data_IF_888605618346
#
_entry.id   IF_888605618346
#
_cell.length_a   1.000
_cell.length_b   1.000
_cell.length_c   1.000
_cell.angle_alpha   90.00
_cell.angle_beta   90.00
_cell.angle_gamma   90.00
#
_symmetry.space_group_name_H-M   'P 1'
#
loop_
_entity.id
_entity.type
_entity.pdbx_description
1 polymer ?
#
# COMPACT_ATOMS: atom_id res chain seq x y z
N UNK A 1 -9.36 -24.37 21.01
CA UNK A 1 -8.58 -24.62 19.45
C UNK A 1 -6.74 -24.55 20.19
N UNK A 2 -6.39 -25.90 19.65
CA UNK A 2 -4.85 -25.61 20.24
C UNK A 2 -4.31 -24.90 19.03
N UNK A 3 -3.87 -23.58 19.50
CA UNK A 3 -3.58 -23.04 18.35
C UNK A 3 -1.73 -23.07 17.93
N UNK A 4 -1.37 -22.97 16.57
CA UNK A 4 0.11 -23.06 16.25
C UNK A 4 0.29 -22.13 15.44
N UNK A 5 1.84 -21.77 15.16
CA UNK A 5 2.13 -21.05 13.90
C UNK A 5 1.47 -21.28 12.80
N UNK A 6 0.85 -20.51 12.27
CA UNK A 6 -0.29 -20.41 11.03
C UNK A 6 1.00 -19.83 9.75
N UNK A 7 1.32 -20.69 8.88
CA UNK A 7 1.85 -20.18 7.89
C UNK A 7 0.73 -20.20 6.68
N UNK A 8 0.70 -18.89 6.08
CA UNK A 8 -0.15 -18.43 5.01
C UNK A 8 0.61 -18.72 3.69
N UNK A 9 -0.12 -18.92 2.37
CA UNK A 9 0.20 -18.92 1.31
C UNK A 9 0.11 -17.13 1.13
N UNK A 10 0.99 -16.75 -0.20
CA UNK A 10 1.30 -15.02 -0.53
C UNK A 10 0.36 -15.37 -1.94
N UNK A 11 0.21 -13.22 -1.95
CA UNK A 11 -0.45 -13.25 -3.16
C UNK A 11 0.74 -12.45 -4.13
N UNK A 12 1.32 -12.53 -5.57
CA UNK A 12 2.08 -12.33 -5.93
C UNK A 12 1.60 -10.71 -6.54
N UNK A 13 1.90 -9.59 -6.51
CA UNK A 13 1.68 -8.71 -7.61
C UNK A 13 2.68 -8.35 -8.66
N UNK A 14 2.65 -7.52 -9.82
CA UNK A 14 3.13 -6.99 -10.67
C UNK A 14 2.80 -6.03 -11.04
N UNK A 15 3.84 -4.48 -11.26
CA UNK A 15 3.68 -3.39 -11.35
C UNK A 15 4.55 -2.40 -12.31
N UNK A 16 4.53 -1.58 -12.91
CA UNK A 16 6.15 -0.82 -13.44
C UNK A 16 6.81 -0.40 -12.61
N UNK A 17 6.36 -0.24 -11.09
CA UNK A 17 7.73 -0.01 -10.36
C UNK A 17 8.50 -0.84 -9.92
N UNK A 18 7.98 -2.53 -9.72
CA UNK A 18 9.15 -3.46 -8.90
C UNK A 18 9.61 -4.12 -10.30
N UNK A 19 10.96 -4.49 -9.42
CA UNK A 19 11.53 -5.37 -10.33
C UNK A 19 11.88 -6.92 -9.87
N UNK A 20 13.09 -7.19 -9.09
CA UNK A 20 13.05 -8.34 -8.28
C UNK A 20 13.81 -8.31 -6.71
N UNK A 21 13.65 -7.26 -6.18
CA UNK A 21 13.95 -6.89 -5.08
C UNK A 21 13.72 -7.86 -4.03
N UNK A 22 12.62 -8.66 -4.02
CA UNK A 22 11.48 -9.32 -2.82
C UNK A 22 12.68 -10.61 -3.37
N UNK A 23 12.59 -11.13 -4.22
CA UNK A 23 13.14 -12.84 -4.52
C UNK A 23 14.84 -12.70 -4.42
N UNK A 24 15.12 -11.72 -4.45
CA UNK A 24 17.07 -11.17 -4.50
C UNK A 24 17.61 -11.18 -3.10
N UNK A 25 16.92 -10.26 -2.53
CA UNK A 25 17.42 -9.62 -1.23
C UNK A 25 16.81 -10.62 0.06
N UNK A 26 15.58 -11.28 0.08
CA UNK A 26 14.86 -11.91 1.09
C UNK A 26 15.02 -13.33 0.52
N UNK A 27 15.64 -14.03 -0.62
CA UNK A 27 15.75 -15.53 -0.71
C UNK A 27 14.07 -16.07 -0.63
N UNK A 28 13.24 -15.29 -1.27
CA UNK A 28 12.05 -15.67 -1.35
C UNK A 28 11.72 -16.55 -2.57
N UNK A 29 11.07 -17.60 -2.08
CA UNK A 29 11.04 -18.78 -3.15
C UNK A 29 9.36 -18.81 -3.23
N UNK A 30 9.23 -19.47 -4.57
CA UNK A 30 7.88 -19.80 -5.14
C UNK A 30 7.34 -18.58 -5.97
N UNK A 31 8.05 -17.40 -6.00
CA UNK A 31 7.77 -16.18 -6.61
C UNK A 31 7.96 -16.75 -8.13
N UNK A 32 7.05 -16.00 -9.24
CA UNK A 32 7.10 -16.31 -10.51
C UNK A 32 8.26 -15.62 -11.21
N UNK A 33 8.54 -16.33 -12.32
CA UNK A 33 9.78 -15.55 -13.39
C UNK A 33 9.16 -14.52 -14.03
N UNK A 34 10.06 -12.92 -13.34
CA UNK A 34 9.31 -11.76 -13.65
C UNK A 34 9.28 -10.73 -12.73
N UNK A 35 8.95 -9.78 -12.97
CA UNK A 35 8.75 -8.49 -12.11
C UNK A 35 8.00 -9.46 -10.37
N UNK A 36 8.17 -9.12 -9.36
CA UNK A 36 7.92 -9.18 -8.33
C UNK A 36 7.57 -7.78 -7.64
N UNK A 37 6.81 -6.97 -7.75
CA UNK A 37 6.42 -5.61 -7.19
C UNK A 37 6.20 -5.56 -6.02
N UNK A 38 5.33 -6.79 -5.72
CA UNK A 38 4.65 -6.91 -4.40
C UNK A 38 4.03 -8.35 -3.90
N UNK A 39 4.56 -8.56 -2.44
CA UNK A 39 3.50 -9.80 -2.26
C UNK A 39 3.24 -9.98 -0.79
N UNK A 40 1.96 -10.15 -1.22
CA UNK A 40 1.19 -9.84 0.11
C UNK A 40 0.96 -11.39 0.89
N UNK A 41 1.68 -11.12 2.47
CA UNK A 41 1.76 -11.97 2.93
C UNK A 41 0.74 -12.75 3.78
N UNK A 42 0.11 -11.08 4.60
CA UNK A 42 -0.83 -11.93 5.30
C UNK A 42 -2.05 -10.40 4.75
N UNK A 43 -3.07 -11.38 3.85
CA UNK A 43 -4.32 -10.78 3.27
C UNK A 43 -5.47 -11.82 3.91
N UNK A 44 -6.72 -10.64 3.74
CA UNK A 44 -8.01 -11.09 4.05
C UNK A 44 -8.96 -10.06 2.79
N UNK A 45 -8.23 -9.31 1.96
CA UNK A 45 -8.86 -8.70 0.59
C UNK A 45 -9.34 -9.61 -0.51
N UNK A 46 -10.99 -9.64 0.10
CA UNK A 46 -11.53 -10.19 -1.67
C UNK A 46 -11.06 -11.80 -1.54
N UNK A 47 -10.61 -11.65 -3.23
CA UNK A 47 -10.23 -13.12 -3.73
C UNK A 47 -8.75 -13.27 -3.05
N UNK A 48 -8.16 -12.39 -2.65
CA UNK A 48 -6.61 -12.55 -2.33
C UNK A 48 -6.28 -12.64 -0.94
N UNK A 49 -7.12 -13.25 -0.40
CA UNK A 49 -7.13 -13.80 1.34
C UNK A 49 -5.96 -15.25 1.30
N UNK A 50 -5.36 -14.96 1.75
CA UNK A 50 -4.22 -15.88 2.45
C UNK A 50 -5.07 -17.15 2.80
N UNK A 51 -4.16 -18.60 2.02
CA UNK A 51 -4.55 -20.25 2.35
C UNK A 51 -3.49 -20.32 3.33
N UNK A 52 -3.96 -21.43 4.66
CA UNK A 52 -2.60 -21.83 5.33
C UNK A 52 -2.88 -23.10 5.09
N UNK A 53 -0.87 -23.16 5.32
CA UNK A 53 0.05 -24.31 4.50
C UNK A 53 0.10 -25.10 5.18
N UNK A 54 -0.41 -25.21 6.38
CA UNK A 54 0.21 -26.12 7.83
C UNK A 54 -0.58 -26.55 8.85
N UNK A 55 -0.44 -27.76 9.63
CA UNK A 55 -1.35 -27.99 10.05
C UNK A 55 -2.54 -28.27 10.14
N UNK A 56 -3.87 -29.12 11.13
CA UNK A 56 -5.02 -29.08 11.28
C UNK A 56 -6.10 -28.05 10.04
N UNK A 57 -5.73 -26.81 10.29
CA UNK A 57 -6.57 -25.64 9.27
C UNK A 57 -5.80 -25.55 8.34
N UNK A 58 -5.04 -26.47 7.33
CA UNK A 58 -4.20 -26.56 5.94
C UNK A 58 -5.47 -26.29 5.39
N UNK A 59 -5.43 -25.36 4.22
CA UNK A 59 -6.43 -25.29 2.97
C UNK A 59 -7.62 -24.55 3.72
N UNK A 60 -7.40 -23.94 4.76
CA UNK A 60 -8.79 -22.66 5.43
C UNK A 60 -7.92 -21.84 4.26
N UNK A 61 -8.94 -20.62 4.79
CA UNK A 61 -8.29 -19.30 4.37
C UNK A 61 -8.17 -18.88 5.54
N UNK A 62 -7.61 -17.66 5.85
CA UNK A 62 -7.77 -16.22 7.01
C UNK A 62 -8.74 -15.99 6.84
N UNK A 63 -10.03 -15.65 6.01
CA UNK A 63 -11.36 -15.06 5.54
C UNK A 63 -11.91 -16.30 6.82
N UNK A 64 -11.94 -17.46 6.84
CA UNK A 64 -12.70 -18.36 7.23
C UNK A 64 -12.56 -18.60 8.80
N UNK A 65 -10.73 -18.39 9.13
CA UNK A 65 -10.50 -18.54 10.48
C UNK A 65 -10.52 -17.11 11.18
N UNK A 66 -10.81 -16.48 10.64
CA UNK A 66 -11.16 -14.73 11.42
C UNK A 66 -12.60 -14.87 11.40
N UNK A 67 -13.76 -15.33 11.24
CA UNK A 67 -15.37 -15.27 10.92
C UNK A 67 -15.42 -16.40 11.90
N UNK A 68 -14.69 -17.15 11.92
CA UNK A 68 -15.18 -18.80 13.00
C UNK A 68 -14.68 -18.30 14.22
N UNK A 69 -13.32 -17.55 14.87
CA UNK A 69 -12.35 -17.64 15.43
C UNK A 69 -11.79 -16.27 15.77
N UNK A 70 -12.56 -15.27 15.96
CA UNK A 70 -12.70 -13.98 15.58
C UNK A 70 -11.62 -13.22 16.90
N UNK A 71 -12.45 -13.37 18.27
CA UNK A 71 -11.78 -13.42 19.81
C UNK A 71 -10.27 -13.95 19.71
N UNK A 72 -9.99 -15.04 19.35
CA UNK A 72 -8.82 -16.02 19.30
C UNK A 72 -8.08 -15.35 18.36
N UNK A 73 -7.85 -14.90 17.34
CA UNK A 73 -7.22 -14.22 16.25
C UNK A 73 -6.58 -13.32 16.12
N UNK A 74 -7.56 -11.95 16.30
CA UNK A 74 -7.68 -10.68 16.12
C UNK A 74 -7.44 -10.18 17.30
N UNK A 75 -8.45 -11.05 18.31
CA UNK A 75 -8.45 -10.08 19.62
C UNK A 75 -9.89 -10.12 20.10
N UNK A 76 -9.83 -10.06 21.26
CA UNK A 76 -11.00 -10.19 21.97
C UNK A 76 -12.25 -9.00 22.14
N UNK A 77 -13.24 -9.09 21.52
CA UNK A 77 -14.18 -8.07 20.98
C UNK A 77 -14.35 -7.79 19.73
N UNK A 78 -12.76 -8.06 19.07
CA UNK A 78 -13.08 -7.65 17.74
C UNK A 78 -14.06 -7.91 16.44
N UNK A 79 -14.45 -7.10 16.00
CA UNK A 79 -15.78 -7.25 14.70
C UNK A 79 -15.57 -6.89 13.81
N UNK A 80 -15.47 -7.43 12.51
CA UNK A 80 -15.30 -6.88 10.95
C UNK A 80 -15.62 -8.05 10.04
N UNK A 81 -15.65 -7.45 9.05
CA UNK A 81 -16.04 -8.13 7.68
C UNK A 81 -14.95 -9.21 7.60
N UNK A 82 -13.94 -8.40 7.76
CA UNK A 82 -12.48 -9.68 7.13
C UNK A 82 -11.26 -9.41 8.07
N UNK A 83 -10.21 -9.98 7.91
CA UNK A 83 -9.28 -9.74 9.06
C UNK A 83 -8.96 -8.15 8.54
N UNK A 84 -8.70 -7.44 10.01
CA UNK A 84 -7.95 -6.13 9.73
C UNK A 84 -6.85 -5.58 9.34
N UNK A 85 -5.95 -6.34 9.47
CA UNK A 85 -4.72 -5.61 8.40
C UNK A 85 -4.01 -6.68 6.94
N UNK A 86 -3.90 -6.28 5.99
CA UNK A 86 -2.78 -6.75 5.00
C UNK A 86 -1.28 -6.12 5.21
N UNK A 87 -0.73 -7.25 5.15
CA UNK A 87 0.52 -6.90 5.40
C UNK A 87 1.40 -7.85 3.82
N UNK A 88 2.11 -6.21 3.29
CA UNK A 88 3.18 -7.12 2.29
C UNK A 88 4.98 -6.66 2.40
N UNK A 89 5.65 -7.30 1.56
CA UNK A 89 6.52 -7.04 1.03
C UNK A 89 6.63 -5.99 -0.56
N UNK A 90 6.87 -5.21 -0.58
CA UNK A 90 6.75 -4.37 -1.47
C UNK A 90 8.28 -3.59 -1.98
N UNK A 91 8.57 -3.87 -3.20
CA UNK A 91 9.61 -3.80 -3.94
C UNK A 91 9.48 -2.42 -5.22
N UNK A 92 10.14 -1.36 -4.74
CA UNK A 92 10.16 0.14 -5.16
C UNK A 92 11.31 0.30 -6.10
N UNK A 93 12.10 -0.58 -6.88
CA UNK A 93 12.60 -0.56 -7.57
C UNK A 93 13.32 0.88 -8.59
N UNK A 94 11.46 1.17 -8.85
CA UNK A 94 11.70 2.66 -9.28
C UNK A 94 10.70 2.85 -8.63
N UNK A 95 10.59 4.91 -8.35
CA UNK A 95 9.83 5.79 -8.28
C UNK A 95 7.95 4.60 -8.07
N UNK A 96 7.62 5.06 -6.85
CA UNK A 96 6.06 4.42 -7.13
C UNK A 96 5.15 5.67 -7.40
N UNK A 97 4.56 5.52 -7.86
CA UNK A 97 2.92 6.62 -8.20
C UNK A 97 3.00 7.45 -6.93
N UNK A 98 2.56 8.91 -7.11
CA UNK A 98 2.63 9.55 -6.27
C UNK A 98 0.83 9.59 -5.94
N UNK A 99 0.69 8.71 -4.91
CA UNK A 99 -0.56 8.51 -4.84
C UNK A 99 -1.25 8.96 -3.05
N UNK A 100 -2.62 8.16 -3.13
CA UNK A 100 -3.40 8.98 -1.74
C UNK A 100 -3.99 7.60 -1.63
N UNK A 101 -4.12 7.64 -0.34
CA UNK A 101 -5.17 6.59 0.35
C UNK A 101 -6.53 7.21 1.05
N UNK A 102 -7.96 6.42 1.44
CA UNK A 102 -8.81 7.20 1.93
C UNK A 102 -8.27 7.31 3.34
N UNK A 103 -9.09 7.89 3.93
CA UNK A 103 -9.10 7.70 5.63
C UNK A 103 -10.45 6.94 6.16
N UNK A 104 -10.63 6.19 7.15
CA UNK A 104 -11.99 5.30 7.28
C UNK A 104 -13.63 6.72 7.20
N UNK A 105 -13.12 7.73 7.67
CA UNK A 105 -14.21 8.63 7.24
C UNK A 105 -14.42 8.75 5.69
N UNK A 106 -13.46 9.40 4.92
CA UNK A 106 -13.31 9.16 3.14
C UNK A 106 -14.17 7.66 2.61
N UNK A 107 -13.70 6.73 3.40
CA UNK A 107 -13.57 5.38 3.08
C UNK A 107 -15.31 5.28 2.64
N UNK A 108 -16.01 5.55 4.69
CA UNK A 108 -17.11 5.04 4.32
C UNK A 108 -17.79 5.79 3.53
N UNK A 109 -17.83 7.35 3.69
CA UNK A 109 -18.58 7.97 2.93
C UNK A 109 -18.83 8.36 1.24
N UNK A 110 -17.30 8.15 0.59
CA UNK A 110 -17.51 7.76 -0.95
C UNK A 110 -17.43 6.85 -1.53
N UNK A 111 -16.80 5.56 -1.18
CA UNK A 111 -16.92 3.99 -1.62
C UNK A 111 -17.94 3.41 -0.80
N UNK A 112 -18.44 3.45 0.77
CA UNK A 112 -19.11 2.51 1.16
C UNK A 112 -17.92 1.64 1.79
N UNK A 113 -16.61 2.05 2.08
CA UNK A 113 -16.33 0.96 2.45
C UNK A 113 -15.83 0.63 3.96
N UNK A 114 -15.51 -0.34 4.60
CA UNK A 114 -15.70 -0.31 6.36
C UNK A 114 -14.49 0.31 6.92
N UNK A 115 -13.16 0.38 6.11
CA UNK A 115 -11.93 0.81 6.64
C UNK A 115 -11.56 1.85 5.39
N UNK A 116 -10.94 2.74 5.90
CA UNK A 116 -9.53 3.42 4.66
C UNK A 116 -8.37 2.40 4.95
N UNK A 117 -7.14 3.09 4.16
CA UNK A 117 -5.84 2.76 4.28
C UNK A 117 -4.79 3.65 4.14
N UNK A 118 -4.96 3.57 6.00
CA UNK A 118 -3.80 4.11 6.96
C UNK A 118 -2.53 2.98 7.07
N UNK A 119 -1.31 3.25 6.27
CA UNK A 119 -0.44 2.08 6.71
C UNK A 119 1.26 2.65 7.36
N UNK A 120 1.81 1.72 7.60
CA UNK A 120 3.49 1.53 7.77
C UNK A 120 3.99 0.74 7.16
N UNK A 121 5.05 1.84 7.38
CA UNK A 121 6.13 1.02 6.32
C UNK A 121 7.55 0.86 7.01
N UNK A 122 8.10 -0.34 7.22
CA UNK A 122 9.41 -0.57 7.37
C UNK A 122 10.44 -0.78 6.31
N UNK A 123 12.00 0.13 6.34
CA UNK A 123 12.42 0.38 5.21
C UNK A 123 13.36 -1.15 5.88
N UNK A 124 13.54 -1.92 4.75
CA UNK A 124 14.08 -3.26 4.53
C UNK A 124 15.63 -2.72 4.05
N UNK A 125 15.65 -1.65 2.90
CA UNK A 125 16.92 -1.69 2.35
C UNK A 125 16.08 -0.51 1.44
N UNK A 126 17.94 -0.17 1.62
CA UNK A 126 17.37 1.60 0.86
C UNK A 126 18.84 1.86 -0.03
N UNK A 127 18.47 1.99 -1.51
CA UNK A 127 19.89 2.41 -1.98
C UNK A 127 20.06 4.14 -1.64
N UNK A 128 21.35 4.42 -2.35
CA UNK A 128 21.99 5.89 -2.17
C UNK A 128 20.92 6.73 -2.57
N UNK A 129 20.62 7.89 -1.93
CA UNK A 129 19.63 8.71 -2.37
C UNK A 129 17.90 8.42 -2.14
N UNK A 130 17.61 7.09 -1.59
CA UNK A 130 16.28 6.81 -1.51
C UNK A 130 15.21 7.17 -0.59
N UNK A 131 13.87 7.86 -1.00
CA UNK A 131 13.53 9.08 0.00
C UNK A 131 11.89 9.03 -0.23
N UNK A 132 11.10 8.81 0.46
CA UNK A 132 9.75 9.65 0.58
C UNK A 132 9.16 10.61 0.19
N UNK A 133 8.25 11.34 -0.59
CA UNK A 133 7.61 12.40 -0.48
C UNK A 133 6.12 12.35 -0.12
N UNK A 134 5.66 12.88 1.26
CA UNK A 134 5.08 12.97 2.19
C UNK A 134 4.12 14.38 2.71
N UNK A 135 2.84 14.41 1.94
CA UNK A 135 2.20 15.27 2.53
C UNK A 135 2.10 16.51 1.18
N UNK A 136 1.87 17.72 2.03
CA UNK A 136 2.20 18.80 1.23
C UNK A 136 3.02 20.05 1.69
N UNK A 137 3.20 20.99 0.86
CA UNK A 137 4.31 21.94 1.80
C UNK A 137 3.53 23.00 2.34
N UNK A 138 4.00 23.62 3.57
CA UNK A 138 2.72 25.06 3.96
C UNK A 138 3.02 26.06 2.68
N UNK A 139 1.65 26.37 3.11
CA UNK A 139 1.50 27.97 2.22
C UNK A 139 1.33 27.45 0.56
N UNK A 140 1.40 26.37 0.18
CA UNK A 140 0.98 25.89 -1.39
C UNK A 140 -0.50 25.92 -1.31
N UNK A 141 -0.68 26.50 -2.21
CA UNK A 141 -2.22 26.83 -2.80
C UNK A 141 -3.27 25.86 -3.50
N UNK A 142 -4.17 25.19 -3.91
CA UNK A 142 -4.47 24.20 -4.71
C UNK A 142 -4.53 24.35 -6.27
N UNK A 143 -4.14 26.08 -6.85
CA UNK A 143 -3.29 25.91 -8.07
C UNK A 143 -2.25 25.49 -8.13
N UNK A 144 -1.55 26.24 -7.33
CA UNK A 144 -0.05 25.88 -7.19
C UNK A 144 0.03 23.72 -7.10
N UNK A 145 -0.63 23.68 -6.58
CA UNK A 145 -0.73 22.00 -6.75
C UNK A 145 -1.42 21.41 -7.55
N UNK A 146 -2.16 21.84 -8.26
CA UNK A 146 -2.85 21.15 -9.88
C UNK A 146 -1.86 21.41 -11.08
N UNK A 147 -1.15 23.12 -11.02
CA UNK A 147 -0.06 23.08 -11.84
C UNK A 147 1.26 22.25 -11.66
N UNK A 148 1.82 21.84 -10.60
CA UNK A 148 2.64 21.03 -10.11
C UNK A 148 2.93 19.64 -10.55
N UNK A 149 1.33 19.47 -10.19
CA UNK A 149 0.74 17.84 -10.79
C UNK A 149 1.21 17.25 -11.94
N UNK A 150 0.35 18.37 -12.40
CA UNK A 150 0.31 18.36 -14.02
C UNK A 150 1.57 18.51 -14.96
N UNK A 151 2.66 19.16 -14.15
CA UNK A 151 4.03 19.46 -14.89
C UNK A 151 4.61 18.49 -14.29
N UNK A 152 4.18 16.86 -13.07
CA UNK A 152 5.11 15.88 -13.06
C UNK A 152 6.04 16.83 -12.09
N UNK A 153 6.31 18.10 -11.44
CA UNK A 153 7.43 18.87 -10.39
C UNK A 153 6.49 18.91 -9.48
N UNK A 154 6.82 17.13 -8.89
CA UNK A 154 6.09 17.02 -7.28
C UNK A 154 6.84 17.53 -6.03
N UNK A 155 8.39 17.52 -6.12
CA UNK A 155 9.17 18.01 -5.39
C UNK A 155 8.69 19.48 -5.27
N UNK A 156 7.99 20.62 -5.87
CA UNK A 156 8.04 21.91 -5.95
C UNK A 156 7.27 21.77 -4.93
N UNK A 157 5.96 20.97 -4.35
CA UNK A 157 5.06 20.94 -3.72
C UNK A 157 4.75 20.08 -2.83
N UNK A 158 5.58 18.87 -2.35
CA UNK A 158 5.70 17.46 -1.54
C UNK A 158 7.05 18.08 -0.80
N UNK A 159 7.23 17.70 0.43
CA UNK A 159 8.51 17.99 0.68
C UNK A 159 9.09 16.26 0.87
N UNK A 160 10.21 16.36 0.57
CA UNK A 160 11.44 15.06 0.46
C UNK A 160 11.85 14.62 1.98
N UNK A 161 11.77 13.82 2.01
CA UNK A 161 12.83 12.85 3.40
C UNK A 161 13.49 11.83 3.00
N UNK A 162 14.32 12.21 3.21
CA UNK A 162 15.87 10.84 3.09
C UNK A 162 15.29 9.88 3.90
N UNK A 163 15.20 8.07 3.89
CA UNK A 163 15.26 7.06 4.25
C UNK A 163 16.30 6.36 4.20
N UNK A 164 16.79 5.63 5.36
CA UNK A 164 17.42 4.72 5.95
C UNK A 164 17.15 3.20 5.96
N UNK A 165 17.57 2.12 6.12
CA UNK A 165 17.53 1.28 6.03
C UNK A 165 17.43 0.52 8.24
N UNK A 166 15.92 0.03 8.48
CA UNK A 166 15.42 0.08 9.32
C UNK A 166 15.05 1.23 9.88
N UNK A 167 14.68 2.12 9.01
CA UNK A 167 13.18 3.52 9.39
C UNK A 167 12.10 2.87 9.38
N UNK A 168 11.32 3.78 10.26
CA UNK A 168 9.77 3.30 10.27
C UNK A 168 8.90 4.27 9.82
N UNK A 169 8.29 4.52 8.85
CA UNK A 169 7.25 5.39 8.72
C UNK A 169 5.87 5.42 8.81
N UNK A 170 5.04 6.32 9.19
CA UNK A 170 3.77 5.75 9.22
C UNK A 170 2.76 7.16 8.27
N UNK A 171 1.88 6.81 7.72
CA UNK A 171 1.12 7.38 6.58
C UNK A 171 -0.46 7.20 6.82
N UNK A 172 -0.75 8.06 7.75
CA UNK A 172 -2.15 8.17 7.92
C UNK A 172 -3.09 8.03 6.67
N UNK A 173 -4.20 7.74 6.54
CA UNK A 173 -5.29 8.00 5.14
C UNK A 173 -5.46 9.40 5.19
N UNK A 174 -5.66 9.82 3.96
CA UNK A 174 -5.47 11.22 3.33
C UNK A 174 -4.30 11.74 3.42
N UNK A 175 -3.05 11.29 3.67
CA UNK A 175 -2.33 11.80 3.00
C UNK A 175 -1.48 11.12 1.98
N UNK A 176 -1.27 12.23 0.79
CA UNK A 176 -0.65 11.93 -0.49
C UNK A 176 0.94 12.12 0.08
N UNK A 177 1.77 11.20 -0.97
CA UNK A 177 3.02 10.09 -1.07
C UNK A 177 3.12 9.28 -1.99
N UNK A 178 4.80 9.37 -1.68
CA UNK A 178 5.77 8.03 -2.58
C UNK A 178 6.64 7.84 -2.39
N UNK A 179 6.70 7.05 -2.20
CA UNK A 179 8.46 6.11 -2.09
C UNK A 179 9.51 5.26 -3.18
N UNK A 180 10.85 5.45 -3.36
CA UNK A 180 11.64 5.05 -3.91
C UNK A 180 12.43 6.13 -4.46
N UNK A 181 13.14 5.88 -5.80
CA UNK A 181 13.73 4.42 -5.95
C UNK A 181 14.42 3.51 -5.19
N UNK A 182 15.10 2.48 -5.37
CA UNK A 182 15.67 1.97 -4.99
C UNK A 182 15.25 1.64 -3.79
N UNK A 183 14.17 1.09 -3.44
CA UNK A 183 13.50 0.60 -1.74
C UNK A 183 12.85 -0.32 -1.95
N UNK A 184 13.39 -1.46 -0.81
CA UNK A 184 12.52 -2.56 -0.30
C UNK A 184 11.48 -2.32 1.18
N UNK A 185 10.68 -2.49 1.23
CA UNK A 185 10.02 -2.50 2.10
C UNK A 185 9.13 -3.61 2.85
N UNK A 186 9.17 -3.64 4.12
CA UNK A 186 7.31 -4.23 4.53
C UNK A 186 6.92 -3.19 5.16
N UNK A 187 5.46 -3.52 4.65
CA UNK A 187 4.14 -2.96 4.88
C UNK A 187 3.14 -3.41 5.50
N UNK A 188 2.58 -2.77 6.60
CA UNK A 188 1.51 -3.55 7.37
C UNK A 188 0.28 -1.79 7.26
N UNK A 189 -0.41 -2.33 6.65
CA UNK A 189 -1.75 -1.35 6.49
C UNK A 189 -2.83 -2.23 6.61
N UNK A 190 -4.06 -1.19 6.84
CA UNK A 190 -5.43 -1.81 7.05
C UNK A 190 -5.23 -2.29 6.10
N UNK A 191 -6.60 -3.09 5.97
CA UNK A 191 -6.84 -4.46 4.64
C UNK A 191 -7.84 -3.58 4.09
N UNK A 192 -7.74 -2.95 3.02
CA UNK A 192 -8.32 -2.02 2.11
C UNK A 192 -7.48 -2.16 0.96
N UNK A 193 -7.95 -1.55 -0.48
CA UNK A 193 -7.23 -1.18 -1.81
C UNK A 193 -7.62 -0.43 -2.15
N UNK A 194 -8.28 0.95 -1.26
CA UNK A 194 -8.72 1.74 -1.49
C UNK A 194 -7.22 2.96 -2.23
N UNK A 195 -7.25 3.44 -3.56
CA UNK A 195 -5.78 4.07 -3.55
C UNK A 195 -6.41 5.35 -5.12
N UNK A 196 -5.92 6.67 -4.57
CA UNK A 196 -5.97 7.43 -6.12
C UNK A 196 -4.58 7.86 -6.67
N UNK A 197 -3.99 7.85 -7.03
CA UNK A 197 -2.92 9.13 -8.07
C UNK A 197 -3.22 9.60 -8.86
N UNK A 198 -2.03 10.39 -8.48
CA UNK A 198 -1.66 11.96 -9.40
C UNK A 198 -1.07 11.67 -11.11
N UNK A 199 -0.47 10.26 -11.23
CA UNK A 199 0.29 10.36 -11.89
C UNK A 199 -0.51 10.36 -13.53
N UNK A 200 -0.22 10.97 -14.94
CA UNK A 200 -0.89 10.52 -15.94
C UNK A 200 -0.86 8.68 -16.38
N UNK A 201 0.09 8.02 -15.42
CA UNK A 201 -0.18 6.48 -16.07
C UNK A 201 -1.21 5.75 -14.93
N UNK A 202 -1.31 4.48 -15.48
CA UNK A 202 -1.86 3.51 -14.05
C UNK A 202 -0.52 2.47 -13.97
N UNK A 203 -0.61 2.03 -12.44
CA UNK A 203 0.51 1.16 -11.58
C UNK A 203 0.96 0.18 -13.23
N UNK A 204 0.44 -0.12 -14.38
CA UNK A 204 1.07 -0.75 -14.88
C UNK A 204 1.84 -0.08 -16.51
N UNK A 205 1.96 1.39 -16.23
CA UNK A 205 2.67 1.85 -17.23
C UNK A 205 2.16 2.73 -18.54
N UNK A 206 0.93 1.93 -18.05
CA UNK A 206 0.35 2.69 -19.30
C UNK A 206 -0.48 4.27 -19.40
N UNK A 207 -0.56 5.11 -20.14
CA UNK A 207 -0.59 6.54 -20.08
C UNK A 207 -2.60 6.41 -20.20
N UNK A 208 -2.93 7.04 -19.12
CA UNK A 208 -3.89 7.73 -19.32
C UNK A 208 -4.56 8.88 -20.18
N UNK A 209 -6.04 8.82 -20.73
CA UNK A 209 -6.51 10.38 -21.36
C UNK A 209 -6.02 11.27 -20.12
N UNK A 210 -6.24 12.35 -20.86
CA UNK A 210 -5.77 14.15 -20.39
C UNK A 210 -7.32 14.07 -19.41
N UNK A 211 -8.37 13.40 -19.76
CA UNK A 211 -9.76 13.52 -19.17
C UNK A 211 -9.51 12.81 -18.09
N UNK A 212 -9.34 11.55 -17.87
CA UNK A 212 -8.91 10.80 -16.91
C UNK A 212 -7.98 11.22 -15.58
N UNK A 213 -7.09 11.32 -16.03
CA UNK A 213 -5.95 12.08 -15.43
C UNK A 213 -6.59 13.43 -14.36
N UNK A 214 -6.94 14.08 -15.44
CA UNK A 214 -7.75 15.48 -14.48
C UNK A 214 -8.93 15.22 -13.67
N UNK A 215 -9.77 13.65 -14.17
CA UNK A 215 -10.62 13.71 -13.13
C UNK A 215 -10.01 12.73 -11.53
N UNK A 216 -8.32 12.15 -12.20
CA UNK A 216 -8.14 11.66 -10.71
C UNK A 216 -7.38 12.20 -10.04
N UNK A 217 -6.76 13.95 -10.66
CA UNK A 217 -6.34 14.96 -9.65
C UNK A 217 -7.74 15.82 -8.45
N UNK A 218 -8.53 15.99 -9.52
CA UNK A 218 -9.46 16.40 -8.91
C UNK A 218 -10.04 15.43 -7.67
N UNK A 219 -10.52 14.00 -7.47
CA UNK A 219 -10.74 13.22 -6.88
C UNK A 219 -9.50 13.28 -5.73
N UNK A 220 -8.48 13.18 -6.10
CA UNK A 220 -7.35 13.16 -4.84
C UNK A 220 -7.26 14.45 -3.66
N UNK A 221 -7.92 15.88 -4.80
CA UNK A 221 -8.10 16.75 -4.42
C UNK A 221 -9.21 16.73 -3.03
N UNK A 222 -10.26 16.44 -3.36
CA UNK A 222 -11.56 15.73 -2.36
C UNK A 222 -11.10 15.00 -1.29
N UNK A 223 -10.06 14.47 -1.45
CA UNK A 223 -9.74 12.99 -0.29
C UNK A 223 -8.46 13.99 0.57
N UNK A 224 -7.71 14.83 -0.12
CA UNK A 224 -6.13 15.40 0.83
C UNK A 224 -6.50 15.62 1.96
N UNK A 225 -5.82 15.09 2.66
CA UNK A 225 -5.81 16.01 4.11
C UNK A 225 -3.87 16.86 3.98
N UNK A 226 -4.23 18.32 4.47
CA UNK A 226 -3.24 18.97 4.52
C UNK A 226 -2.62 19.71 5.46
N UNK A 227 -3.23 19.33 7.01
CA UNK A 227 -3.46 19.35 8.30
C UNK A 227 -2.46 18.37 9.59
#
# INVERSE_FOLDING_TARGET
>A
MDWYPIKLSFHERTYAFGERLIPEMLGKQGTSDGVVAETWEISDHGETTGTVLNGELAGRTLHDITMDHPDDLVGQGWRGPHFPLLAKFLDASHMLPVHLHADDETAARVYGAPNGKSEAWHIIWAGEGASILAGIKPGVTREQMVAAWKAQDYDAVMPRFPILPGDTVYVPGGIIHAFGPDTLIYEIQQTSDLGQSVMPTDHYGNRLSDEEWDAAIERTMAELKTD
#
